data_IF_977589153466
#
_entry.id   IF_977589153466
#
_cell.length_a   1.000
_cell.length_b   1.000
_cell.length_c   1.000
_cell.angle_alpha   90.00
_cell.angle_beta   90.00
_cell.angle_gamma   90.00
#
_symmetry.space_group_name_H-M   'P 1'
#
loop_
_entity.id
_entity.type
_entity.pdbx_description
1 polymer ?
#
# COMPACT_ATOMS: atom_id res chain seq x y z
N UNK A 1 -45.79 56.76 24.81
CA UNK A 1 -45.77 55.27 23.49
C UNK A 1 -44.06 55.13 24.09
N UNK A 2 -43.16 55.50 24.40
CA UNK A 2 -41.48 55.19 24.41
C UNK A 2 -41.38 54.25 25.70
N UNK A 3 -42.14 54.41 27.04
CA UNK A 3 -42.45 53.42 27.64
C UNK A 3 -42.97 51.85 27.69
N UNK A 4 -44.16 52.12 26.99
CA UNK A 4 -44.59 50.90 26.64
C UNK A 4 -43.02 50.14 25.25
N UNK A 5 -42.43 50.54 24.72
CA UNK A 5 -41.58 49.87 23.78
C UNK A 5 -40.01 49.54 24.44
N UNK A 6 -39.99 50.31 25.63
CA UNK A 6 -39.08 50.05 26.62
C UNK A 6 -39.08 48.65 27.29
N UNK A 7 -40.39 48.65 27.79
CA UNK A 7 -41.04 47.22 28.20
C UNK A 7 -41.16 45.88 27.40
N UNK A 8 -41.40 46.53 26.25
CA UNK A 8 -41.61 45.18 24.93
C UNK A 8 -40.11 44.49 25.08
N UNK A 9 -38.71 45.73 24.73
CA UNK A 9 -37.63 45.61 24.81
C UNK A 9 -36.87 44.67 25.95
N UNK A 10 -37.43 44.86 26.95
CA UNK A 10 -37.11 44.44 28.53
C UNK A 10 -37.44 42.92 28.67
N UNK A 11 -38.56 42.34 27.93
CA UNK A 11 -39.01 41.39 28.23
C UNK A 11 -38.80 40.35 27.02
N UNK A 12 -38.33 41.00 25.40
CA UNK A 12 -37.54 40.12 24.94
C UNK A 12 -36.26 39.70 24.96
N UNK A 13 -35.51 41.17 25.69
CA UNK A 13 -34.63 40.70 26.20
C UNK A 13 -34.48 39.51 27.06
N UNK A 14 -35.20 39.15 28.25
CA UNK A 14 -35.15 38.74 29.35
C UNK A 14 -35.62 37.47 28.77
N UNK A 15 -36.60 37.04 27.90
CA UNK A 15 -36.54 35.76 27.17
C UNK A 15 -35.74 35.14 26.24
N UNK A 16 -34.77 36.27 26.15
CA UNK A 16 -32.85 35.92 24.94
C UNK A 16 -32.44 35.31 26.17
N UNK A 17 -32.64 36.47 27.26
CA UNK A 17 -31.44 35.66 28.33
C UNK A 17 -31.48 34.61 29.38
N UNK A 18 -32.90 33.78 29.46
CA UNK A 18 -33.42 32.75 29.93
C UNK A 18 -33.33 31.66 28.73
N UNK A 19 -33.24 31.74 27.75
CA UNK A 19 -32.99 30.58 26.62
C UNK A 19 -31.74 30.79 26.52
N UNK A 20 -30.41 31.31 26.67
CA UNK A 20 -29.24 31.57 27.04
C UNK A 20 -28.68 30.73 28.55
N UNK A 21 -29.73 31.42 29.40
CA UNK A 21 -29.37 30.26 30.47
C UNK A 21 -29.80 29.00 30.63
N UNK A 22 -30.72 28.31 29.70
CA UNK A 22 -30.51 26.80 29.99
C UNK A 22 -30.09 26.20 28.88
N UNK A 23 -29.34 26.60 27.89
CA UNK A 23 -28.25 26.20 27.04
C UNK A 23 -26.86 26.26 27.96
N UNK A 24 -26.65 27.47 28.68
CA UNK A 24 -25.66 27.42 29.51
C UNK A 24 -25.78 26.20 30.45
N UNK A 25 -26.96 25.98 31.29
CA UNK A 25 -27.02 25.03 32.41
C UNK A 25 -27.02 23.90 31.41
N UNK A 26 -27.48 23.01 30.34
CA UNK A 26 -27.16 22.20 29.27
C UNK A 26 -25.51 21.81 29.46
N UNK A 27 -25.12 23.07 28.85
CA UNK A 27 -23.50 22.97 28.78
C UNK A 27 -22.74 22.52 30.42
N UNK A 28 -22.89 23.19 31.40
CA UNK A 28 -22.55 22.81 32.47
C UNK A 28 -22.54 21.32 32.75
N UNK A 29 -24.08 20.68 32.92
CA UNK A 29 -24.12 19.53 33.20
C UNK A 29 -23.64 18.59 32.26
N UNK A 30 -23.03 18.84 31.03
CA UNK A 30 -22.45 17.80 29.90
C UNK A 30 -20.98 17.84 30.31
N UNK A 31 -20.68 18.67 30.87
CA UNK A 31 -19.20 19.48 31.59
C UNK A 31 -18.74 18.31 32.84
N UNK A 32 -19.67 18.36 33.65
CA UNK A 32 -20.21 17.80 34.55
C UNK A 32 -19.79 16.17 34.52
N UNK A 33 -20.96 15.55 33.47
CA UNK A 33 -20.76 14.28 33.02
C UNK A 33 -19.78 13.85 32.44
N UNK A 34 -18.64 15.02 31.59
CA UNK A 34 -17.40 13.99 31.39
C UNK A 34 -16.34 14.58 32.18
N UNK A 35 -16.36 15.16 33.23
CA UNK A 35 -15.01 15.28 34.21
C UNK A 35 -15.48 13.85 35.18
N UNK A 36 -17.09 13.45 35.45
CA UNK A 36 -17.40 12.31 36.24
C UNK A 36 -16.72 11.04 35.05
N UNK A 37 -16.93 10.85 34.12
CA UNK A 37 -16.52 9.97 33.02
C UNK A 37 -15.12 9.71 33.02
N UNK A 38 -14.11 10.79 33.07
CA UNK A 38 -12.90 10.92 32.80
C UNK A 38 -11.73 10.86 34.33
N UNK A 39 -12.79 10.88 35.43
CA UNK A 39 -12.17 10.04 36.92
C UNK A 39 -12.71 8.21 36.79
N UNK A 40 -13.78 8.38 36.28
CA UNK A 40 -14.33 6.26 36.09
C UNK A 40 -13.46 6.10 35.35
N UNK A 41 -13.04 6.34 34.14
CA UNK A 41 -11.88 5.82 32.88
C UNK A 41 -10.66 5.86 33.72
N UNK A 42 -10.32 7.04 34.25
CA UNK A 42 -8.62 7.05 35.15
C UNK A 42 -8.61 5.54 36.47
N UNK A 43 -10.16 5.36 37.00
CA UNK A 43 -9.91 4.48 37.84
C UNK A 43 -10.39 3.17 36.87
N UNK A 44 -11.16 2.99 35.84
CA UNK A 44 -11.23 1.24 35.23
C UNK A 44 -9.67 1.51 34.69
N UNK A 45 -8.87 2.22 33.89
CA UNK A 45 -7.92 2.43 33.39
C UNK A 45 -6.67 1.53 33.83
N UNK A 46 -6.73 2.17 35.44
CA UNK A 46 -5.51 1.52 36.11
C UNK A 46 -5.72 0.01 36.32
N UNK A 47 -6.95 -0.65 36.38
CA UNK A 47 -6.97 -2.20 36.66
C UNK A 47 -7.09 -2.90 35.52
N UNK A 48 -7.42 -2.58 34.22
CA UNK A 48 -7.45 -2.67 33.19
C UNK A 48 -5.32 -3.28 33.04
N UNK A 49 -5.02 -1.28 33.01
CA UNK A 49 -3.54 -1.37 33.14
C UNK A 49 -3.18 -2.60 33.78
N UNK A 50 -3.12 -2.90 35.01
CA UNK A 50 -2.97 -4.21 35.97
C UNK A 50 -2.99 -5.57 35.41
N UNK A 51 -4.02 -5.86 34.26
CA UNK A 51 -4.34 -6.83 33.87
C UNK A 51 -3.77 -7.00 32.42
N UNK A 52 -3.70 -5.84 31.49
CA UNK A 52 -3.30 -5.76 30.07
C UNK A 52 -1.51 -5.90 30.32
N UNK A 53 -0.78 -5.54 31.77
CA UNK A 53 0.66 -5.33 31.83
C UNK A 53 0.61 -7.43 31.43
N UNK A 54 -0.01 -7.93 32.56
CA UNK A 54 0.23 -9.60 33.22
C UNK A 54 -0.22 -10.19 31.65
N UNK A 55 -0.75 -10.00 30.85
CA UNK A 55 -1.51 -10.66 29.76
C UNK A 55 -0.65 -10.50 28.91
N UNK A 56 -0.17 -9.02 28.39
CA UNK A 56 0.95 -8.94 27.14
C UNK A 56 2.53 -8.98 27.45
N UNK A 57 2.59 -9.52 28.60
CA UNK A 57 4.39 -10.01 29.07
C UNK A 57 4.43 -11.32 28.55
N UNK A 58 3.11 -12.20 27.85
CA UNK A 58 3.55 -13.49 27.39
C UNK A 58 3.44 -13.12 25.76
N UNK A 59 3.58 -11.76 24.93
CA UNK A 59 3.57 -11.49 23.75
C UNK A 59 4.98 -10.53 23.47
N UNK A 60 5.85 -11.81 22.91
CA UNK A 60 7.48 -11.48 22.82
C UNK A 60 7.55 -10.09 21.65
N UNK A 61 8.52 -9.90 21.98
CA UNK A 61 9.25 -8.99 20.73
C UNK A 61 9.30 -7.69 20.29
N UNK A 62 7.61 -7.06 19.97
CA UNK A 62 7.89 -5.85 19.46
C UNK A 62 6.85 -4.72 20.15
N UNK A 63 5.97 -5.37 21.03
CA UNK A 63 4.91 -4.52 21.66
C UNK A 63 5.31 -4.06 23.55
N UNK A 64 5.67 -2.84 23.55
CA UNK A 64 6.38 -2.76 25.09
C UNK A 64 4.90 -2.21 25.75
N UNK A 65 4.84 -2.78 26.58
CA UNK A 65 3.42 -2.14 27.60
C UNK A 65 3.50 -0.91 28.30
N UNK A 66 4.92 0.04 27.39
CA UNK A 66 4.86 1.12 28.26
C UNK A 66 4.19 2.36 26.86
N UNK A 67 4.45 1.67 25.56
CA UNK A 67 3.40 2.50 24.85
C UNK A 67 2.19 2.63 24.39
N UNK A 68 1.41 1.43 25.14
CA UNK A 68 -0.02 0.97 25.72
C UNK A 68 -0.45 2.00 26.13
N UNK A 69 0.61 2.32 27.42
CA UNK A 69 0.35 3.37 28.76
C UNK A 69 0.31 4.66 27.66
N UNK A 70 1.45 4.98 27.23
CA UNK A 70 1.58 6.45 26.51
C UNK A 70 0.62 6.60 25.75
N UNK A 71 0.02 5.41 24.89
CA UNK A 71 -1.18 6.16 23.94
C UNK A 71 -2.67 5.85 25.04
N UNK A 72 -2.73 5.45 25.81
CA UNK A 72 -3.64 5.55 27.17
C UNK A 72 -3.82 6.96 27.75
N UNK A 73 -2.93 7.19 28.04
CA UNK A 73 -2.90 8.22 28.94
C UNK A 73 -2.91 9.61 27.90
N UNK A 74 -2.31 9.32 26.63
CA UNK A 74 -2.72 10.29 25.70
C UNK A 74 -4.34 10.41 25.17
N UNK A 75 -4.81 9.35 25.19
CA UNK A 75 -6.04 9.45 25.17
C UNK A 75 -7.22 10.33 26.16
N UNK A 76 -6.78 9.23 27.37
CA UNK A 76 -7.31 10.44 28.35
C UNK A 76 -7.15 11.81 28.68
N UNK A 77 -5.88 12.43 28.43
CA UNK A 77 -5.67 13.51 28.19
C UNK A 77 -5.85 14.64 27.41
N UNK A 78 -6.40 13.73 26.25
CA UNK A 78 -7.08 14.26 25.25
C UNK A 78 -8.64 14.04 24.93
N UNK A 79 -9.44 13.58 26.20
CA UNK A 79 -10.95 12.88 26.00
C UNK A 79 -11.89 14.53 25.85
N UNK A 80 -11.34 15.82 26.44
CA UNK A 80 -11.82 16.86 26.19
C UNK A 80 -11.96 17.43 24.68
N UNK A 81 -10.86 17.00 24.09
CA UNK A 81 -10.58 17.47 22.40
C UNK A 81 -11.85 16.83 21.73
N UNK A 82 -11.48 14.88 21.88
CA UNK A 82 -12.19 14.06 21.53
C UNK A 82 -14.09 14.51 21.67
N UNK A 83 -14.09 14.57 22.68
CA UNK A 83 -15.04 15.31 23.00
C UNK A 83 -15.76 16.44 22.38
N UNK A 84 -14.91 17.40 22.46
CA UNK A 84 -15.50 18.61 21.37
C UNK A 84 -15.42 18.20 19.63
N UNK A 85 -14.65 17.25 19.11
CA UNK A 85 -15.31 16.78 17.61
C UNK A 85 -16.51 15.99 17.77
N UNK A 86 -16.83 15.44 18.89
CA UNK A 86 -18.20 14.18 18.84
C UNK A 86 -18.99 15.31 19.17
N UNK A 87 -19.08 16.33 19.80
CA UNK A 87 -20.15 17.58 19.37
C UNK A 87 -20.28 18.20 18.08
N UNK A 88 -19.09 18.28 17.47
CA UNK A 88 -19.60 18.34 15.90
C UNK A 88 -20.06 17.43 15.50
N UNK A 89 -19.89 16.55 15.48
CA UNK A 89 -20.57 15.39 14.83
C UNK A 89 -22.01 15.36 14.86
N UNK A 90 -22.36 15.63 16.08
CA UNK A 90 -23.75 16.00 16.50
C UNK A 90 -24.39 16.90 14.99
N UNK A 91 -23.80 18.02 15.29
CA UNK A 91 -24.31 18.87 13.85
C UNK A 91 -23.78 18.74 12.77
N UNK A 92 -23.60 17.24 12.26
CA UNK A 92 -22.97 16.79 11.73
C UNK A 92 -24.26 15.48 10.98
N UNK A 93 -25.52 15.58 12.17
CA UNK A 93 -26.41 14.62 12.09
C UNK A 93 -27.39 15.19 11.80
N UNK A 94 -27.55 16.56 11.68
CA UNK A 94 -28.58 17.80 11.41
C UNK A 94 -28.02 17.73 9.42
N UNK A 95 -26.74 17.50 9.18
CA UNK A 95 -26.49 17.75 8.01
C UNK A 95 -26.49 16.53 7.17
N UNK A 96 -26.42 15.15 8.08
CA UNK A 96 -26.62 13.99 7.34
C UNK A 96 -28.36 13.62 6.95
N UNK A 97 -29.33 14.63 7.63
CA UNK A 97 -30.69 14.52 7.58
C UNK A 97 -31.08 15.10 6.72
N UNK A 98 -30.46 16.26 6.32
CA UNK A 98 -30.85 17.74 5.09
C UNK A 98 -29.87 17.11 3.93
N UNK A 99 -28.93 16.34 3.70
CA UNK A 99 -28.39 15.69 2.61
C UNK A 99 -28.41 14.45 1.92
N UNK A 100 -29.52 13.72 3.32
CA UNK A 100 -29.60 12.06 3.12
C UNK A 100 -30.13 11.51 1.17
N UNK A 101 -31.10 13.01 0.71
CA UNK A 101 -31.52 12.77 -0.30
C UNK A 101 -30.29 12.44 -1.62
N UNK A 102 -29.25 13.65 -1.25
CA UNK A 102 -28.38 13.64 -2.05
C UNK A 102 -27.40 12.71 -2.13
N UNK A 103 -26.88 11.70 -0.72
CA UNK A 103 -26.16 10.63 -0.34
C UNK A 103 -26.59 9.79 -0.83
N UNK A 104 -27.89 9.54 -0.76
CA UNK A 104 -28.71 8.19 -1.85
C UNK A 104 -28.55 8.05 -3.09
N UNK A 105 -28.66 9.27 -3.51
CA UNK A 105 -28.10 9.37 -5.53
C UNK A 105 -26.85 8.94 -5.69
N UNK A 106 -25.45 9.04 -4.59
CA UNK A 106 -23.88 8.57 -4.65
C UNK A 106 -23.77 7.94 -4.70
N UNK A 107 -24.49 7.05 -2.97
CA UNK A 107 -24.03 5.38 -2.42
C UNK A 107 -25.29 4.62 -4.11
N UNK A 108 -25.74 5.05 -4.62
CA UNK A 108 -26.39 4.25 -6.01
C UNK A 108 -25.70 4.08 -7.11
N UNK A 109 -24.64 5.04 -7.44
CA UNK A 109 -23.49 5.56 -8.74
C UNK A 109 -22.59 4.60 -7.80
N UNK A 110 -22.17 4.71 -6.53
CA UNK A 110 -20.79 3.90 -6.00
C UNK A 110 -20.92 2.56 -5.93
N UNK A 111 -22.47 2.04 -5.52
CA UNK A 111 -22.68 0.76 -6.17
C UNK A 111 -22.95 -0.04 -7.37
N UNK A 112 -23.04 1.16 -7.83
CA UNK A 112 -23.13 0.71 -9.32
C UNK A 112 -21.57 0.41 -10.19
N UNK A 113 -20.95 1.90 -9.82
CA UNK A 113 -19.34 1.97 -9.87
C UNK A 113 -18.60 0.32 -9.42
N UNK A 114 -18.94 0.13 -7.71
CA UNK A 114 -18.57 -1.42 -7.51
C UNK A 114 -18.75 -2.50 -8.11
N UNK A 115 -20.09 -2.34 -8.42
CA UNK A 115 -20.38 -3.84 -9.13
C UNK A 115 -20.10 -3.74 -10.83
N UNK A 116 -19.61 -2.78 -11.46
CA UNK A 116 -19.12 -2.94 -12.98
C UNK A 116 -17.68 -3.20 -12.69
N UNK A 117 -16.79 -3.35 -11.48
CA UNK A 117 -15.82 -3.55 -10.97
C UNK A 117 -15.76 -5.06 -10.53
N UNK A 118 -16.74 -5.60 -9.83
CA UNK A 118 -16.55 -6.87 -9.59
C UNK A 118 -16.95 -7.68 -11.07
N UNK A 119 -17.93 -7.14 -11.97
CA UNK A 119 -18.41 -8.16 -13.44
C UNK A 119 -16.77 -7.92 -13.96
N UNK A 120 -16.10 -6.71 -14.13
CA UNK A 120 -14.99 -6.79 -14.82
C UNK A 120 -13.40 -7.80 -13.98
N UNK A 121 -13.94 -8.19 -12.65
CA UNK A 121 -13.36 -9.23 -12.19
C UNK A 121 -12.13 -8.04 -11.20
N UNK A 122 -12.22 -6.80 -10.98
CA UNK A 122 -10.99 -6.22 -10.60
C UNK A 122 -11.20 -6.84 -9.24
N UNK A 123 -12.14 -7.58 -7.94
CA UNK A 123 -12.32 -7.59 -7.06
C UNK A 123 -11.43 -9.06 -6.90
N UNK A 124 -11.71 -9.79 -7.79
CA UNK A 124 -10.88 -10.98 -8.45
C UNK A 124 -9.43 -10.60 -8.26
N UNK A 125 -9.34 -9.69 -9.17
CA UNK A 125 -7.51 -9.80 -9.61
C UNK A 125 -7.12 -9.05 -8.41
N UNK A 126 -7.42 -8.56 -7.40
CA UNK A 126 -7.10 -7.69 -6.41
C UNK A 126 -6.42 -8.80 -5.81
N UNK A 127 -7.65 -9.38 -5.50
CA UNK A 127 -7.41 -10.32 -4.16
C UNK A 127 -6.46 -11.55 -5.19
N UNK A 128 -6.53 -11.96 -5.77
CA UNK A 128 -5.69 -12.91 -6.56
C UNK A 128 -3.87 -12.12 -6.51
N UNK A 129 -3.69 -11.41 -6.56
CA UNK A 129 -2.68 -10.30 -6.74
C UNK A 129 -2.22 -10.14 -5.22
N UNK A 130 -3.32 -10.21 -4.15
CA UNK A 130 -2.47 -10.34 -2.59
C UNK A 130 -1.86 -11.97 -2.35
N UNK A 131 -2.69 -12.61 -3.07
CA UNK A 131 -1.30 -13.81 -3.08
C UNK A 131 -0.38 -14.03 -3.64
N UNK A 132 -0.26 -13.23 -4.52
CA UNK A 132 1.01 -13.23 -5.62
C UNK A 132 1.80 -12.50 -4.87
N UNK A 133 1.43 -11.10 -4.63
CA UNK A 133 2.23 -10.37 -3.33
C UNK A 133 2.60 -11.12 -2.05
N UNK A 134 1.89 -11.51 -1.55
CA UNK A 134 2.24 -12.58 0.23
C UNK A 134 3.54 -13.71 -0.20
N UNK A 135 3.33 -14.38 -1.56
CA UNK A 135 4.46 -15.30 -1.82
C UNK A 135 5.72 -14.64 -2.72
N UNK A 136 5.35 -13.22 -2.91
CA UNK A 136 6.55 -12.26 -3.34
C UNK A 136 7.15 -12.20 -1.99
N UNK A 137 6.79 -11.71 -1.11
CA UNK A 137 6.99 -10.75 0.43
C UNK A 137 7.94 -11.77 1.27
N UNK A 138 6.91 -13.10 1.13
CA UNK A 138 7.51 -14.38 1.91
C UNK A 138 8.46 -14.75 1.29
N UNK A 139 8.59 -15.18 0.28
CA UNK A 139 9.99 -15.36 -0.71
C UNK A 139 11.19 -14.55 -1.12
N UNK A 140 11.36 -13.34 -0.60
CA UNK A 140 11.97 -12.39 -0.70
C UNK A 140 12.63 -12.40 0.63
N UNK A 141 14.00 -12.40 1.41
CA UNK A 141 14.38 -11.53 2.80
C UNK A 141 14.44 -10.60 2.69
N UNK A 142 14.40 -9.76 4.17
CA UNK A 142 15.33 -8.82 3.93
C UNK A 142 16.14 -8.08 3.48
N UNK A 143 17.33 -8.80 3.29
CA UNK A 143 18.57 -8.87 2.10
C UNK A 143 18.41 -8.74 0.75
N UNK A 144 17.25 -9.51 0.25
CA UNK A 144 16.75 -9.41 -0.91
C UNK A 144 16.21 -8.50 -1.70
N UNK A 145 14.99 -7.78 -0.67
CA UNK A 145 14.44 -6.58 -0.79
C UNK A 145 15.29 -5.63 -0.90
N UNK A 146 16.04 -4.84 0.05
CA UNK A 146 17.67 -4.22 0.09
C UNK A 146 18.44 -4.20 -1.42
N UNK A 147 18.58 -5.55 -1.66
CA UNK A 147 19.65 -5.61 -2.78
C UNK A 147 18.29 -5.52 -4.36
N UNK A 148 17.32 -5.84 -4.17
CA UNK A 148 16.28 -5.23 -5.18
C UNK A 148 15.85 -3.94 -5.55
N UNK A 149 16.11 -3.20 -4.07
CA UNK A 149 16.07 -1.31 -4.25
C UNK A 149 17.32 -1.07 -4.77
N UNK A 150 18.60 -1.59 -4.45
CA UNK A 150 20.06 -0.77 -4.43
C UNK A 150 19.72 -0.98 -6.14
N UNK A 151 19.62 -1.78 -6.93
CA UNK A 151 19.82 -2.39 -8.83
C UNK A 151 18.49 -2.39 -9.25
N UNK A 152 17.63 -1.32 -8.61
CA UNK A 152 16.29 -1.66 -9.66
C UNK A 152 16.32 -1.16 -10.70
N UNK A 153 16.88 0.28 -10.80
CA UNK A 153 17.44 0.61 -12.21
C UNK A 153 17.61 0.00 -12.98
N UNK A 154 18.91 -1.00 -12.62
CA UNK A 154 19.43 -1.96 -13.49
C UNK A 154 18.24 -2.89 -14.24
N UNK A 155 17.83 -3.36 -12.97
CA UNK A 155 16.95 -4.88 -13.12
C UNK A 155 15.57 -3.74 -14.35
N UNK A 156 14.64 -2.73 -13.75
CA UNK A 156 14.20 -1.90 -14.97
C UNK A 156 14.47 -1.93 -16.40
N UNK A 157 16.42 -1.16 -16.33
CA UNK A 157 16.67 -1.30 -17.60
C UNK A 157 16.63 -2.95 -18.27
N UNK A 158 17.20 -3.80 -17.65
CA UNK A 158 17.14 -5.04 -18.20
C UNK A 158 15.97 -5.76 -18.62
N UNK A 159 14.89 -5.46 -18.16
CA UNK A 159 13.67 -5.84 -18.20
C UNK A 159 13.23 -5.30 -19.90
N UNK A 160 13.38 -3.81 -19.89
CA UNK A 160 13.39 -2.75 -20.75
C UNK A 160 13.88 -3.67 -22.17
N UNK A 161 15.05 -3.73 -21.84
CA UNK A 161 16.20 -4.35 -23.20
C UNK A 161 15.46 -5.69 -23.88
N UNK A 162 14.99 -6.90 -22.68
CA UNK A 162 14.49 -7.69 -22.78
C UNK A 162 13.07 -7.83 -23.95
N UNK A 163 12.25 -6.72 -23.30
CA UNK A 163 10.98 -6.57 -23.85
C UNK A 163 11.36 -5.40 -25.38
N UNK A 164 12.47 -5.48 -25.88
CA UNK A 164 12.50 -5.32 -27.13
C UNK A 164 12.19 -5.77 -28.18
N UNK A 165 11.51 -5.37 -29.12
CA UNK A 165 11.08 -6.63 -30.00
C UNK A 165 12.00 -7.38 -30.93
N UNK A 166 12.66 -7.00 -30.90
CA UNK A 166 14.33 -7.24 -31.90
C UNK A 166 14.41 -9.22 -30.80
N UNK A 167 14.55 -8.75 -29.32
CA UNK A 167 14.60 -10.09 -28.51
C UNK A 167 14.11 -10.97 -28.24
N UNK A 168 12.57 -10.50 -28.39
CA UNK A 168 11.31 -10.93 -28.33
C UNK A 168 10.82 -12.12 -29.48
N UNK A 169 11.34 -11.67 -30.61
CA UNK A 169 11.08 -12.21 -32.09
C UNK A 169 12.40 -13.34 -32.06
N UNK A 170 13.14 -13.12 -31.61
CA UNK A 170 14.66 -14.43 -31.30
C UNK A 170 14.12 -15.44 -30.16
N UNK A 171 13.66 -14.88 -29.00
CA UNK A 171 13.14 -15.81 -27.74
C UNK A 171 11.88 -16.66 -28.84
N UNK A 172 11.40 -16.02 -29.26
CA UNK A 172 10.16 -16.96 -30.36
C UNK A 172 10.22 -17.93 -30.50
N UNK A 173 10.88 -17.25 -31.58
CA UNK A 173 11.61 -18.24 -33.01
C UNK A 173 12.62 -19.37 -32.57
N UNK A 174 13.21 -18.71 -31.16
CA UNK A 174 14.06 -20.52 -30.72
C UNK A 174 13.45 -21.48 -29.69
N UNK A 175 11.92 -20.77 -28.95
CA UNK A 175 11.06 -21.55 -28.48
C UNK A 175 10.03 -22.52 -29.20
N UNK A 176 9.87 -21.95 -30.37
CA UNK A 176 9.46 -22.70 -31.99
C UNK A 176 10.13 -23.64 -32.06
N UNK A 177 11.71 -23.67 -32.18
CA UNK A 177 12.32 -24.49 -33.05
C UNK A 177 12.72 -25.17 -31.71
N UNK A 178 12.70 -25.48 -30.48
CA UNK A 178 13.50 -26.13 -29.65
C UNK A 178 11.89 -27.13 -29.53
N UNK A 179 10.63 -26.49 -29.49
CA UNK A 179 9.61 -27.65 -29.78
C UNK A 179 9.39 -28.76 -30.97
N UNK A 180 9.87 -27.89 -32.09
CA UNK A 180 9.88 -28.82 -33.27
C UNK A 180 11.23 -29.72 -32.95
N UNK A 181 12.36 -29.71 -32.45
CA UNK A 181 13.58 -30.49 -32.27
C UNK A 181 12.74 -31.65 -31.50
N UNK A 182 11.94 -31.46 -30.17
CA UNK A 182 11.74 -33.09 -29.83
C UNK A 182 10.87 -33.66 -30.69
N UNK A 183 10.69 -33.28 -31.47
CA UNK A 183 9.76 -34.49 -32.57
C UNK A 183 10.78 -35.41 -33.81
N UNK A 184 11.98 -34.77 -33.46
CA UNK A 184 12.81 -35.61 -34.39
C UNK A 184 13.78 -35.48 -34.35
N UNK A 185 14.67 -35.90 -32.57
CA UNK A 185 16.10 -35.49 -31.74
C UNK A 185 16.54 -37.40 -31.37
N UNK A 186 15.27 -38.53 -31.96
CA UNK A 186 15.80 -39.55 -32.01
C UNK A 186 16.48 -40.51 -32.61
N UNK A 187 17.50 -39.59 -34.32
CA UNK A 187 17.43 -40.44 -35.27
C UNK A 187 19.17 -40.20 -34.55
N UNK A 188 19.77 -41.97 -34.19
CA UNK A 188 21.03 -42.07 -34.00
C UNK A 188 22.36 -41.64 -35.39
N UNK A 189 23.02 -40.55 -35.19
CA UNK A 189 23.63 -39.69 -36.23
C UNK A 189 25.36 -40.36 -36.16
N UNK A 190 25.28 -40.88 -37.08
CA UNK A 190 26.89 -41.41 -37.52
C UNK A 190 27.47 -40.68 -37.44
N UNK A 191 29.08 -40.46 -36.81
CA UNK A 191 30.06 -39.74 -37.13
C UNK A 191 30.84 -39.44 -38.27
N UNK A 192 30.57 -40.20 -39.19
CA UNK A 192 30.48 -39.57 -40.37
C UNK A 192 29.82 -38.14 -41.06
N UNK A 193 28.68 -38.69 -40.62
CA UNK A 193 27.40 -37.35 -40.93
C UNK A 193 27.71 -36.26 -40.20
N UNK A 194 28.24 -36.19 -38.79
CA UNK A 194 28.27 -35.40 -38.04
C UNK A 194 29.61 -34.35 -38.46
N UNK A 195 30.56 -34.82 -39.07
CA UNK A 195 31.44 -34.26 -39.75
C UNK A 195 31.21 -33.44 -41.03
N UNK A 196 30.42 -34.25 -41.98
CA UNK A 196 29.86 -33.83 -43.14
C UNK A 196 28.85 -32.40 -42.63
N UNK A 197 27.75 -32.13 -41.69
CA UNK A 197 27.42 -31.35 -41.08
C UNK A 197 27.80 -30.41 -40.77
N UNK A 198 29.16 -30.57 -40.20
CA UNK A 198 30.27 -28.96 -39.51
C UNK A 198 30.35 -28.31 -40.75
N UNK A 199 30.47 -29.28 -42.03
CA UNK A 199 30.83 -28.24 -43.25
C UNK A 199 29.80 -27.64 -44.00
N UNK A 200 28.71 -28.01 -43.60
CA UNK A 200 27.26 -26.90 -44.20
C UNK A 200 27.64 -25.48 -43.93
N UNK A 201 26.78 -24.87 -44.91
CA UNK A 201 27.30 -23.33 -44.92
C UNK A 201 26.34 -22.53 -44.04
N UNK A 202 25.54 -23.63 -43.26
CA UNK A 202 24.77 -23.12 -42.04
C UNK A 202 25.20 -23.41 -40.75
N UNK A 203 25.69 -24.26 -40.46
CA UNK A 203 26.88 -24.59 -39.11
C UNK A 203 28.08 -23.98 -39.39
N UNK A 204 28.42 -23.15 -40.88
CA UNK A 204 29.87 -22.09 -40.68
C UNK A 204 29.47 -20.96 -40.22
N UNK A 205 28.07 -20.65 -40.71
CA UNK A 205 27.81 -19.32 -40.99
C UNK A 205 27.51 -19.19 -39.14
N UNK A 206 26.78 -20.17 -38.52
CA UNK A 206 26.63 -20.40 -37.00
C UNK A 206 28.11 -19.72 -35.93
N UNK A 207 28.96 -20.63 -36.53
CA UNK A 207 30.33 -21.28 -36.11
C UNK A 207 30.84 -19.36 -36.25
N UNK A 208 31.18 -18.78 -37.77
CA UNK A 208 31.51 -17.67 -37.80
C UNK A 208 30.87 -16.31 -36.97
N UNK A 209 29.46 -16.17 -36.88
CA UNK A 209 29.09 -15.43 -35.92
C UNK A 209 29.26 -15.84 -34.22
N UNK A 210 28.96 -16.87 -34.09
CA UNK A 210 29.48 -17.24 -32.51
C UNK A 210 31.12 -16.84 -32.34
N UNK A 211 32.05 -17.12 -33.13
CA UNK A 211 33.40 -16.31 -32.97
C UNK A 211 33.30 -14.80 -32.87
N UNK A 212 32.87 -14.49 -34.16
CA UNK A 212 32.56 -12.80 -33.74
C UNK A 212 31.44 -11.95 -32.52
N UNK A 213 30.74 -12.92 -32.34
CA UNK A 213 30.02 -12.61 -30.52
C UNK A 213 31.09 -12.85 -29.59
N UNK A 214 31.73 -13.58 -29.63
CA UNK A 214 32.85 -14.01 -28.43
C UNK A 214 33.97 -12.89 -28.60
N UNK A 215 34.13 -12.53 -29.99
CA UNK A 215 35.12 -11.27 -30.04
C UNK A 215 34.75 -10.03 -29.42
N UNK A 216 33.18 -9.57 -29.51
CA UNK A 216 33.01 -8.02 -29.52
C UNK A 216 32.65 -8.39 -28.04
N UNK A 217 32.12 -9.38 -27.40
CA UNK A 217 32.25 -9.36 -25.47
C UNK A 217 33.81 -9.33 -25.10
N UNK A 218 34.91 -10.03 -25.59
CA UNK A 218 35.79 -9.81 -25.03
C UNK A 218 36.37 -8.32 -25.19
N UNK A 219 36.49 -7.55 -26.07
CA UNK A 219 36.70 -6.34 -26.40
C UNK A 219 36.10 -5.58 -25.18
N UNK A 220 34.62 -5.76 -25.35
CA UNK A 220 33.82 -4.69 -24.36
C UNK A 220 34.55 -5.06 -23.09
N UNK A 221 34.66 -6.07 -22.44
CA UNK A 221 35.28 -5.92 -21.16
C UNK A 221 36.76 -5.43 -21.17
N UNK A 222 37.86 -5.76 -22.10
CA UNK A 222 39.04 -4.99 -21.99
C UNK A 222 38.69 -3.10 -21.82
N UNK A 223 37.68 -2.61 -22.60
CA UNK A 223 37.52 -1.16 -22.01
C UNK A 223 37.55 -0.49 -20.84
N UNK A 224 36.63 -1.41 -20.12
CA UNK A 224 35.84 -1.49 -18.72
C UNK A 224 37.27 -1.40 -17.78
N UNK A 225 38.04 -2.43 -18.11
CA UNK A 225 39.53 -2.30 -17.04
C UNK A 225 40.29 -1.14 -17.31
N UNK A 226 40.39 -0.67 -18.76
CA UNK A 226 41.68 0.09 -18.85
C UNK A 226 41.30 1.36 -17.90
N UNK A 227 40.28 1.79 -17.78
CA UNK A 227 39.34 3.33 -17.13
C UNK A 227 39.16 3.08 -15.90
N UNK A 228 39.84 1.86 -15.23
CA UNK A 228 39.34 2.00 -13.51
C UNK A 228 41.00 2.37 -13.38
N UNK A 229 41.74 1.89 -14.22
CA UNK A 229 43.54 1.99 -13.47
C UNK A 229 43.74 3.21 -13.87
N UNK A 230 43.32 4.13 -14.35
CA UNK A 230 43.65 5.31 -14.77
C UNK A 230 43.17 6.72 -13.94
N UNK A 231 41.93 5.77 -12.49
CA UNK A 231 41.55 7.19 -11.74
C UNK A 231 42.18 6.99 -10.08
N UNK A 232 43.55 5.88 -10.03
CA UNK A 232 44.48 6.37 -9.03
C UNK A 232 45.62 6.74 -8.76
N UNK A 233 45.92 7.63 -9.53
CA UNK A 233 47.15 8.72 -9.46
C UNK A 233 46.44 9.89 -8.60
#
# INVERSE_FOLDING_TARGET
>A
MEENKLQAQMNELSTKLDIILEEIELQRHHRREMEDLKDDLMRVGKDFYETAVNELDQIHDHFNAKDVLHFGKYMLRNVNTISGVIKQLESTKDFLKDASPLIREYIIDFMETLDEFDRKGYFQFINESKNILDKIVTSFSKEDVQALGDNVVTILNTVKNLTQPEILHALNNAVSVYKNLDSEASKEVSYFRLIKELNTTEVKRGLAFAIQFLKHISVQNEDKHVIKSSNIN
#
